data_IF_198949716227
#
_entry.id   IF_198949716227
#
_cell.length_a   1.000
_cell.length_b   1.000
_cell.length_c   1.000
_cell.angle_alpha   90.00
_cell.angle_beta   90.00
_cell.angle_gamma   90.00
#
_symmetry.space_group_name_H-M   'P 1'
#
loop_
_entity.id
_entity.type
_entity.pdbx_description
1 polymer ?
#
# COMPACT_ATOMS: atom_id res chain seq x y z
N UNK A 1 7.20 -8.55 -1.23
CA UNK A 1 7.44 -8.35 0.35
C UNK A 1 6.32 -7.72 0.81
N UNK A 2 5.35 -7.21 0.69
CA UNK A 2 4.03 -6.69 1.31
C UNK A 2 3.22 -8.51 1.01
N UNK A 3 3.07 -9.30 -0.10
CA UNK A 3 2.28 -10.25 0.19
C UNK A 3 3.10 -11.47 1.18
N UNK A 4 4.19 -10.95 1.12
CA UNK A 4 5.20 -12.17 1.87
C UNK A 4 5.29 -12.08 2.99
N UNK A 5 5.45 -10.74 3.22
CA UNK A 5 5.29 -10.47 5.10
C UNK A 5 4.00 -10.96 5.37
N UNK A 6 2.31 -10.68 4.41
CA UNK A 6 1.45 -11.22 5.28
C UNK A 6 1.24 -13.02 5.47
N UNK A 7 2.03 -13.64 4.54
CA UNK A 7 2.29 -14.93 4.92
C UNK A 7 2.89 -14.85 6.08
N UNK A 8 4.00 -14.25 6.61
CA UNK A 8 4.63 -14.58 8.04
C UNK A 8 3.65 -14.40 9.25
N UNK A 9 2.53 -13.45 9.02
CA UNK A 9 2.08 -12.55 9.82
C UNK A 9 0.61 -13.83 9.90
N UNK A 10 0.53 -14.67 8.99
CA UNK A 10 -0.75 -15.51 9.16
C UNK A 10 -0.54 -17.23 8.97
N UNK A 11 0.59 -16.86 8.47
CA UNK A 11 1.75 -18.44 8.99
C UNK A 11 1.69 -19.16 10.12
N UNK A 12 1.76 -18.08 11.03
CA UNK A 12 2.09 -18.45 12.82
C UNK A 12 0.95 -18.36 13.96
N UNK A 13 -0.05 -17.88 13.48
CA UNK A 13 -1.34 -17.62 14.54
C UNK A 13 -2.94 -18.23 13.68
N UNK A 14 -3.89 -17.83 14.50
CA UNK A 14 -5.16 -19.08 14.20
C UNK A 14 -6.12 -18.18 12.58
N UNK A 15 -5.17 -18.57 11.88
CA UNK A 15 -5.09 -18.32 10.59
C UNK A 15 -4.59 -19.37 9.78
N UNK A 16 -3.23 -20.12 10.55
CA UNK A 16 -2.41 -21.08 9.36
C UNK A 16 -2.69 -21.83 8.51
N UNK A 17 -3.05 -21.57 7.20
CA UNK A 17 -3.17 -22.68 6.66
C UNK A 17 -4.22 -22.01 5.67
N UNK A 18 -4.84 -22.94 4.67
CA UNK A 18 -5.85 -21.86 3.74
C UNK A 18 -6.37 -20.74 4.02
N UNK A 19 -6.93 -20.24 5.07
CA UNK A 19 -7.75 -19.24 5.23
C UNK A 19 -6.35 -17.80 5.09
N UNK A 20 -5.49 -18.17 5.57
CA UNK A 20 -4.40 -17.23 5.30
C UNK A 20 -3.68 -16.99 4.10
N UNK A 21 -3.98 -18.07 3.36
CA UNK A 21 -3.51 -17.66 1.87
C UNK A 21 -4.38 -16.94 0.82
N UNK A 22 -5.65 -17.36 1.23
CA UNK A 22 -7.37 -17.19 1.06
C UNK A 22 -7.56 -15.35 1.14
N UNK A 23 -6.59 -14.85 2.09
CA UNK A 23 -6.46 -13.41 2.53
C UNK A 23 -5.27 -12.79 1.93
N UNK A 24 -4.45 -13.39 1.35
CA UNK A 24 -3.32 -12.73 0.52
C UNK A 24 -4.03 -12.67 -0.94
N UNK A 25 -4.65 -14.24 -1.30
CA UNK A 25 -5.08 -13.89 -2.34
C UNK A 25 -6.18 -13.28 -3.02
N UNK A 26 -6.90 -12.43 -1.83
CA UNK A 26 -7.93 -11.58 -1.69
C UNK A 26 -7.25 -10.04 -1.81
N UNK A 27 -6.33 -9.83 -1.54
CA UNK A 27 -5.68 -8.96 -0.92
C UNK A 27 -5.34 -8.71 -2.34
N UNK A 28 -4.58 -9.45 -2.99
CA UNK A 28 -3.90 -9.47 -4.12
C UNK A 28 -4.96 -9.28 -5.54
N UNK A 29 -6.27 -9.82 -5.51
CA UNK A 29 -7.31 -9.60 -6.37
C UNK A 29 -7.92 -8.28 -6.07
N UNK A 30 -8.00 -7.80 -4.81
CA UNK A 30 -8.38 -6.17 -4.48
C UNK A 30 -7.17 -5.55 -5.54
N UNK A 31 -5.85 -5.54 -5.10
CA UNK A 31 -4.99 -4.42 -5.43
C UNK A 31 -5.24 -4.51 -6.76
N UNK A 32 -5.20 -5.78 -7.73
CA UNK A 32 -5.34 -6.11 -9.01
C UNK A 32 -6.37 -5.03 -9.87
N UNK A 33 -7.52 -5.42 -8.93
CA UNK A 33 -8.99 -4.87 -9.11
C UNK A 33 -8.79 -3.10 -9.17
N UNK A 34 -7.96 -2.78 -8.27
CA UNK A 34 -8.27 -0.79 -7.78
C UNK A 34 -7.23 -0.85 -9.20
N UNK A 35 -5.71 -1.94 -9.67
CA UNK A 35 -5.34 -1.25 -10.62
C UNK A 35 -5.72 -1.15 -12.18
N UNK A 36 -6.43 -2.36 -12.22
CA UNK A 36 -7.54 -2.21 -13.65
C UNK A 36 -8.58 -0.83 -13.62
N UNK A 37 -9.05 -0.37 -12.71
CA UNK A 37 -10.21 0.57 -12.71
C UNK A 37 -9.39 2.01 -12.85
N UNK A 38 -7.94 2.40 -12.06
CA UNK A 38 -7.30 3.60 -12.44
C UNK A 38 -7.19 3.56 -14.02
N UNK A 39 -6.72 2.48 -14.41
CA UNK A 39 -5.95 2.18 -16.10
C UNK A 39 -7.00 2.48 -16.97
N UNK A 40 -8.71 1.86 -16.65
CA UNK A 40 -9.94 2.18 -17.44
C UNK A 40 -10.23 3.87 -17.32
N UNK A 41 -9.93 4.38 -15.88
CA UNK A 41 -10.85 5.62 -16.05
C UNK A 41 -9.20 6.70 -16.11
N UNK A 42 -8.13 6.62 -16.08
CA UNK A 42 -7.32 7.16 -16.41
C UNK A 42 -6.96 7.50 -17.85
N UNK A 43 -8.16 8.58 -18.26
CA UNK A 43 -8.40 8.91 -19.81
C UNK A 43 -6.93 10.05 -20.27
N UNK A 44 -5.85 9.14 -19.71
CA UNK A 44 -4.24 10.34 -19.76
C UNK A 44 -4.39 11.53 -19.19
N UNK A 45 -4.75 11.61 -18.11
CA UNK A 45 -4.96 12.64 -17.33
C UNK A 45 -4.68 12.24 -15.49
N UNK A 46 -4.43 13.28 -14.97
CA UNK A 46 -3.72 12.97 -13.76
C UNK A 46 -4.89 12.14 -13.22
N UNK A 47 -4.85 11.60 -12.20
CA UNK A 47 -5.49 10.51 -11.59
C UNK A 47 -4.92 10.55 -10.28
N UNK A 48 -5.80 10.72 -9.34
CA UNK A 48 -5.39 10.63 -8.17
C UNK A 48 -6.47 9.40 -7.25
N UNK A 49 -5.85 8.40 -6.59
CA UNK A 49 -6.53 7.37 -6.04
C UNK A 49 -6.21 7.81 -4.60
N UNK A 50 -7.14 7.20 -3.92
CA UNK A 50 -7.18 6.95 -2.33
C UNK A 50 -7.18 5.96 -2.14
N UNK A 51 -6.30 5.11 -1.18
CA UNK A 51 -6.17 3.72 -0.59
C UNK A 51 -5.16 3.78 0.66
N UNK A 52 -5.90 3.04 1.50
CA UNK A 52 -5.54 2.57 2.75
C UNK A 52 -4.07 1.94 2.36
N UNK A 53 -2.66 2.97 3.27
CA UNK A 53 -1.35 2.41 2.89
C UNK A 53 -0.65 1.05 2.50
N UNK A 54 -1.01 0.20 3.01
CA UNK A 54 -0.83 -1.40 2.36
C UNK A 54 -0.96 -1.58 1.04
N UNK A 55 -1.55 -0.94 0.53
CA UNK A 55 -2.10 -0.80 -1.32
C UNK A 55 -1.06 0.00 -2.03
N UNK A 56 -0.34 0.66 -1.32
CA UNK A 56 0.67 1.82 -1.99
C UNK A 56 2.43 1.33 -1.88
N UNK A 57 2.38 1.30 -0.20
CA UNK A 57 3.51 1.06 0.58
C UNK A 57 4.56 0.77 -0.19
N UNK A 58 5.90 0.79 -0.34
CA UNK A 58 6.79 0.35 -0.86
C UNK A 58 7.28 0.05 -2.36
N UNK A 59 6.12 0.87 -2.87
CA UNK A 59 5.75 0.30 -4.74
C UNK A 59 5.21 -0.35 -4.70
N UNK A 60 4.29 -1.76 -3.82
CA UNK A 60 4.06 -2.57 -4.09
C UNK A 60 2.29 -2.31 -4.34
N UNK A 61 1.47 -3.86 -4.06
CA UNK A 61 0.24 -3.82 -4.28
C UNK A 61 -0.12 -3.49 -5.91
N UNK A 62 -0.51 -2.00 -5.73
CA UNK A 62 -1.78 -1.59 -6.89
C UNK A 62 -0.57 -1.24 -7.70
N UNK A 63 0.66 -0.23 -7.41
CA UNK A 63 1.71 0.19 -7.89
C UNK A 63 2.23 -0.84 -8.65
N UNK A 64 2.94 -2.01 -8.23
CA UNK A 64 2.95 -3.58 -8.90
C UNK A 64 2.66 -3.76 -9.89
N UNK A 65 0.98 -3.69 -9.97
CA UNK A 65 0.11 -4.29 -10.60
C UNK A 65 0.55 -3.43 -12.31
N UNK A 66 0.00 -2.20 -11.88
CA UNK A 66 0.04 -0.81 -12.31
C UNK A 66 1.28 -0.63 -13.93
N UNK A 67 2.65 -0.87 -13.10
CA UNK A 67 4.09 -1.13 -13.21
C UNK A 67 3.54 -2.68 -14.43
N UNK A 68 3.18 -3.51 -13.81
CA UNK A 68 2.91 -4.64 -15.12
C UNK A 68 2.36 -4.75 -16.15
N UNK A 69 1.34 -3.37 -16.50
CA UNK A 69 0.24 -3.58 -17.22
C UNK A 69 1.29 -2.45 -18.23
N UNK A 70 1.69 -1.59 -17.76
CA UNK A 70 2.77 -0.28 -18.40
C UNK A 70 3.69 0.50 -17.45
N UNK A 71 5.14 -0.26 -17.79
CA UNK A 71 6.34 0.33 -17.06
C UNK A 71 6.56 1.65 -16.91
N UNK A 72 6.03 2.35 -18.19
CA UNK A 72 6.15 3.89 -18.72
C UNK A 72 5.18 4.52 -17.81
N UNK A 73 4.77 3.92 -16.82
CA UNK A 73 3.47 4.86 -16.16
C UNK A 73 4.11 5.64 -15.12
N UNK A 74 4.13 7.02 -14.96
CA UNK A 74 4.76 7.62 -13.81
C UNK A 74 3.25 7.84 -13.02
N UNK A 75 3.87 7.36 -11.56
CA UNK A 75 3.35 6.94 -10.39
C UNK A 75 3.79 7.60 -9.64
N UNK A 76 3.26 8.53 -8.60
CA UNK A 76 3.91 9.13 -7.28
C UNK A 76 2.93 8.75 -6.26
N UNK A 77 3.87 8.38 -5.03
CA UNK A 77 3.16 7.50 -4.28
C UNK A 77 3.34 8.77 -3.05
N UNK A 78 2.11 8.91 -2.06
CA UNK A 78 2.04 9.41 -0.42
C UNK A 78 1.70 8.75 0.12
N UNK A 79 2.24 8.39 1.52
CA UNK A 79 1.90 7.43 2.21
C UNK A 79 1.83 8.21 3.60
N UNK A 80 1.10 8.17 4.80
CA UNK A 80 1.06 8.80 5.87
C UNK A 80 1.06 7.66 7.26
N UNK A 81 2.20 8.34 8.17
CA UNK A 81 3.08 7.17 9.31
C UNK A 81 2.48 8.57 10.40
N UNK A 82 2.42 7.62 11.76
CA UNK A 82 2.30 8.36 12.76
C UNK A 82 3.65 8.02 13.50
N UNK A 83 4.06 8.83 14.44
CA UNK A 83 5.55 9.11 15.32
C UNK A 83 5.01 10.18 16.18
N UNK A 84 5.78 9.89 17.24
CA UNK A 84 5.53 10.50 18.54
C UNK A 84 6.35 12.02 18.21
N UNK A 85 7.23 12.17 17.32
CA UNK A 85 7.78 13.48 17.24
C UNK A 85 7.64 13.64 15.22
N UNK A 86 6.86 14.89 14.72
CA UNK A 86 7.30 14.74 13.18
C UNK A 86 8.50 15.59 12.71
N UNK A 87 9.47 15.99 13.56
CA UNK A 87 10.93 16.59 13.44
C UNK A 87 11.88 15.52 12.23
N UNK A 88 12.27 14.79 12.47
CA UNK A 88 12.84 13.40 11.91
C UNK A 88 11.77 12.53 11.54
N UNK A 89 12.09 11.40 10.12
CA UNK A 89 11.50 10.63 10.14
C UNK A 89 12.06 9.47 10.63
N UNK A 90 11.25 8.28 11.18
CA UNK A 90 12.29 7.14 11.46
C UNK A 90 12.82 6.32 10.52
N UNK A 91 13.65 5.63 10.49
CA UNK A 91 14.37 4.68 9.87
C UNK A 91 13.43 3.79 9.61
N UNK A 92 12.68 3.09 9.61
CA UNK A 92 11.76 1.96 9.46
C UNK A 92 10.42 2.90 8.45
N UNK A 93 10.57 4.16 8.32
CA UNK A 93 9.48 4.94 7.19
C UNK A 93 10.49 4.92 5.30
N UNK A 94 12.11 5.14 6.02
CA UNK A 94 12.68 5.52 5.04
C UNK A 94 12.16 4.67 3.77
N UNK A 95 11.99 5.31 2.28
CA UNK A 95 11.66 4.62 1.24
C UNK A 95 9.92 4.10 0.89
N UNK A 96 9.18 4.30 2.31
CA UNK A 96 8.18 3.57 1.86
C UNK A 96 7.07 4.11 0.96
N UNK A 97 7.53 5.19 0.10
CA UNK A 97 6.53 6.38 -0.63
C UNK A 97 7.66 7.35 -1.19
N UNK A 98 6.85 7.84 -2.54
CA UNK A 98 7.60 9.39 -2.75
C UNK A 98 7.63 10.33 -1.43
N UNK A 99 6.64 10.85 -0.91
CA UNK A 99 6.16 11.67 0.15
C UNK A 99 6.11 11.04 1.30
N UNK A 100 6.05 11.22 2.35
CA UNK A 100 5.44 11.05 3.68
C UNK A 100 5.28 11.78 4.28
N UNK A 101 4.16 11.97 4.92
CA UNK A 101 3.40 12.87 5.80
C UNK A 101 3.39 11.93 7.03
N UNK A 102 4.26 12.70 8.23
CA UNK A 102 4.38 12.51 9.40
C UNK A 102 3.54 12.82 10.23
N UNK A 103 1.81 12.20 11.01
CA UNK A 103 1.84 12.69 11.89
C UNK A 103 2.04 12.39 13.34
N UNK A 104 1.49 13.73 14.63
CA UNK A 104 2.05 13.16 15.75
C UNK A 104 1.23 11.67 16.31
N UNK A 105 1.33 11.42 16.83
CA UNK A 105 0.81 10.18 18.01
C UNK A 105 -0.48 10.45 18.31
N UNK A 106 -0.39 11.63 19.00
CA UNK A 106 -1.24 12.26 20.15
C UNK A 106 -2.92 12.95 19.12
N UNK A 107 -2.45 13.30 17.90
CA UNK A 107 -3.55 13.20 16.79
C UNK A 107 -5.03 12.45 16.68
N UNK A 108 -6.18 13.11 17.00
CA UNK A 108 -7.03 12.23 16.99
C UNK A 108 -7.92 11.37 16.02
N UNK A 109 -7.52 10.69 16.36
CA UNK A 109 -8.14 9.59 14.91
C UNK A 109 -9.61 9.50 15.22
N UNK A 110 -10.17 8.92 14.12
CA UNK A 110 -12.16 8.46 14.20
C UNK A 110 -12.42 6.93 15.01
N UNK A 111 -11.46 6.40 15.57
CA UNK A 111 -11.56 4.97 15.76
C UNK A 111 -11.63 4.33 17.17
#
# INVERSE_FOLDING_TARGET
PGYKAMLSMFGSGHGSGNAGKLMIDAQALKDATMAANIVKNNAGKKFLHFNGAYHSDNYEGIVWYLKKQNPEFKILTISTVEQESPEKLASEHNSKADFIIVVPESMTKTH
#
